data_IF_726977489675
#
_entry.id   IF_726977489675
#
_cell.length_a   1.000
_cell.length_b   1.000
_cell.length_c   1.000
_cell.angle_alpha   90.00
_cell.angle_beta   90.00
_cell.angle_gamma   90.00
#
_symmetry.space_group_name_H-M   'P 1'
#
loop_
_entity.id
_entity.type
_entity.pdbx_description
1 polymer ?
#
# COMPACT_ATOMS: atom_id res chain seq x y z
N UNK A 1 12.26 19.42 26.97
CA UNK A 1 12.47 18.89 25.18
C UNK A 1 13.90 19.11 25.43
N UNK A 2 14.35 17.36 25.70
CA UNK A 2 15.71 16.96 25.90
C UNK A 2 16.59 16.77 24.67
N UNK A 3 17.62 17.39 24.46
CA UNK A 3 18.50 16.93 22.76
C UNK A 3 18.48 15.90 22.85
N UNK A 4 18.56 15.18 21.64
CA UNK A 4 18.76 13.77 21.80
C UNK A 4 20.46 13.30 21.79
N UNK A 5 20.53 12.49 22.14
CA UNK A 5 22.03 12.23 22.06
C UNK A 5 22.07 11.24 20.72
N UNK A 6 23.42 12.20 20.15
CA UNK A 6 23.59 11.90 18.93
C UNK A 6 25.11 11.15 19.04
N UNK A 7 25.42 10.93 20.32
CA UNK A 7 27.03 10.53 20.25
C UNK A 7 27.10 8.55 19.49
N UNK A 8 25.85 8.12 19.43
CA UNK A 8 25.87 6.50 19.40
C UNK A 8 25.68 6.40 17.73
N UNK A 9 25.20 7.66 17.19
CA UNK A 9 24.28 7.62 15.57
C UNK A 9 23.14 6.72 15.87
N UNK A 10 22.55 6.86 16.58
CA UNK A 10 21.13 6.35 17.23
C UNK A 10 20.79 7.20 17.61
N UNK A 11 19.55 8.03 17.29
CA UNK A 11 18.38 8.67 18.34
C UNK A 11 17.34 7.98 18.63
N UNK A 12 17.12 8.18 20.00
CA UNK A 12 15.90 7.43 20.78
C UNK A 12 14.51 8.18 20.25
N UNK A 13 13.83 7.95 19.50
CA UNK A 13 12.98 9.19 19.01
C UNK A 13 11.89 9.16 20.09
N UNK A 14 11.64 10.63 20.58
CA UNK A 14 10.75 10.83 21.71
C UNK A 14 9.16 10.05 21.69
N UNK A 15 9.00 9.57 22.80
CA UNK A 15 7.69 9.11 23.04
C UNK A 15 5.80 9.82 22.02
N UNK A 16 6.21 11.09 22.65
CA UNK A 16 5.43 12.23 21.79
C UNK A 16 5.24 12.19 20.49
N UNK A 17 6.24 12.06 20.01
CA UNK A 17 6.35 12.75 18.67
C UNK A 17 5.77 12.11 17.83
N UNK A 18 5.32 12.51 16.48
CA UNK A 18 4.76 11.46 15.51
C UNK A 18 6.08 10.99 14.51
N UNK A 19 6.00 9.79 14.18
CA UNK A 19 6.65 9.22 12.98
C UNK A 19 6.48 8.59 12.41
N UNK A 20 7.04 9.30 10.59
CA UNK A 20 6.96 9.27 9.94
C UNK A 20 8.04 8.15 8.67
N UNK A 21 8.10 7.14 8.92
CA UNK A 21 8.82 6.61 8.01
C UNK A 21 8.32 5.30 7.39
N UNK A 22 9.43 4.68 6.30
CA UNK A 22 9.45 3.77 5.16
C UNK A 22 9.64 2.24 5.65
N UNK A 23 8.58 1.22 5.27
CA UNK A 23 9.04 -0.03 5.65
C UNK A 23 10.43 -1.19 5.84
N UNK A 24 10.89 -1.29 6.27
CA UNK A 24 12.68 -1.50 6.37
C UNK A 24 12.34 -2.88 5.32
N UNK A 25 11.43 -3.42 4.55
CA UNK A 25 11.86 -4.00 3.65
C UNK A 25 10.91 -3.63 2.58
N UNK A 26 10.82 -2.46 1.65
CA UNK A 26 10.16 -1.34 0.60
C UNK A 26 10.15 -2.58 -0.97
N UNK A 27 9.08 -3.70 -0.62
CA UNK A 27 9.11 -4.08 -1.84
C UNK A 27 8.11 -3.57 -3.21
N UNK A 28 8.88 -2.54 -4.24
CA UNK A 28 8.17 -1.46 -5.14
C UNK A 28 7.29 -1.96 -5.69
N UNK A 29 6.51 -1.58 -5.62
CA UNK A 29 4.97 -1.63 -6.40
C UNK A 29 5.23 -1.45 -7.98
N UNK A 30 4.48 -1.84 -8.73
CA UNK A 30 4.26 -1.72 -10.11
C UNK A 30 3.51 -1.79 -10.74
N UNK A 31 2.74 -0.99 -11.91
CA UNK A 31 1.95 -1.60 -13.01
C UNK A 31 1.93 -2.26 -13.95
N UNK A 32 1.51 -3.60 -14.15
CA UNK A 32 0.95 -3.71 -15.43
C UNK A 32 -0.11 -3.48 -16.64
N UNK A 33 0.19 -3.19 -17.73
CA UNK A 33 -1.25 -2.91 -18.63
C UNK A 33 -1.01 -4.09 -19.75
N UNK A 34 -2.06 -4.73 -19.97
CA UNK A 34 -1.91 -5.75 -21.19
C UNK A 34 -3.39 -4.95 -22.08
N UNK A 35 -2.84 -5.18 -23.27
CA UNK A 35 -3.62 -4.70 -24.43
C UNK A 35 -3.68 -5.65 -25.51
N UNK A 36 -4.62 -6.69 -25.67
CA UNK A 36 -5.11 -7.74 -26.68
C UNK A 36 -6.35 -7.41 -27.90
N UNK A 37 -6.43 -7.23 -28.51
CA UNK A 37 -7.27 -7.24 -29.67
C UNK A 37 -7.07 -8.15 -31.17
N UNK A 38 -7.69 -8.96 -31.20
CA UNK A 38 -8.48 -10.06 -31.98
C UNK A 38 -9.59 -10.11 -32.95
N UNK A 39 -9.34 -9.75 -34.42
CA UNK A 39 -10.11 -9.77 -35.36
C UNK A 39 -10.22 -10.86 -36.17
N UNK A 40 -11.47 -11.25 -36.66
CA UNK A 40 -11.64 -12.57 -37.28
C UNK A 40 -12.78 -12.60 -38.57
N UNK A 41 -12.33 -12.69 -40.15
CA UNK A 41 -13.67 -12.65 -40.80
C UNK A 41 -14.21 -14.06 -40.55
N UNK A 42 -15.45 -14.29 -40.54
CA UNK A 42 -16.36 -15.10 -40.14
C UNK A 42 -17.00 -15.07 -41.71
N UNK A 43 -17.51 -16.48 -41.95
CA UNK A 43 -18.23 -16.88 -43.40
C UNK A 43 -19.10 -15.50 -43.58
N UNK A 44 -19.26 -15.40 -45.25
CA UNK A 44 -20.20 -14.72 -45.78
C UNK A 44 -20.21 -13.27 -45.58
N UNK A 45 -19.33 -12.79 -45.22
CA UNK A 45 -18.70 -11.46 -45.18
C UNK A 45 -18.71 -10.89 -43.84
N UNK A 46 -19.15 -11.60 -42.76
CA UNK A 46 -18.82 -10.90 -41.07
C UNK A 46 -17.61 -10.89 -40.86
N UNK A 47 -17.63 -9.85 -39.88
CA UNK A 47 -15.96 -9.50 -39.16
C UNK A 47 -16.51 -10.28 -37.45
N UNK A 48 -16.01 -10.49 -36.53
CA UNK A 48 -15.63 -10.95 -35.71
C UNK A 48 -14.89 -9.87 -35.08
N UNK A 49 -14.70 -9.09 -33.77
CA UNK A 49 -13.85 -8.70 -33.16
C UNK A 49 -13.89 -8.64 -31.84
N UNK A 50 -12.42 -8.95 -31.04
CA UNK A 50 -12.61 -8.90 -29.41
C UNK A 50 -11.94 -8.42 -29.10
N UNK A 51 -11.78 -7.47 -28.39
CA UNK A 51 -10.89 -6.59 -27.46
C UNK A 51 -10.73 -6.96 -25.90
N UNK A 52 -9.31 -6.68 -25.74
CA UNK A 52 -9.63 -6.81 -24.02
C UNK A 52 -8.42 -5.84 -23.58
N UNK A 53 -8.47 -4.47 -22.66
CA UNK A 53 -7.62 -3.88 -21.82
C UNK A 53 -7.60 -4.32 -20.60
N UNK A 54 -6.42 -4.79 -20.12
CA UNK A 54 -6.10 -4.62 -18.59
C UNK A 54 -5.36 -4.55 -17.92
N UNK A 55 -5.34 -3.07 -16.26
CA UNK A 55 -4.72 -2.67 -15.85
C UNK A 55 -4.42 -3.64 -14.26
N UNK A 56 -3.45 -4.21 -14.18
CA UNK A 56 -2.83 -4.66 -12.72
C UNK A 56 -2.01 -3.94 -11.93
N UNK A 57 -2.28 -3.04 -10.70
CA UNK A 57 -1.67 -2.70 -9.96
C UNK A 57 -0.98 -3.29 -8.53
N UNK A 58 0.17 -3.56 -8.83
CA UNK A 58 0.63 -4.12 -7.83
C UNK A 58 1.50 -3.68 -6.32
N UNK A 59 1.31 -4.13 -4.84
CA UNK A 59 1.90 -3.30 -4.17
C UNK A 59 1.72 -1.91 -4.12
N UNK A 60 0.40 -1.16 -4.40
CA UNK A 60 0.15 0.02 -4.14
C UNK A 60 0.52 0.44 -2.69
N UNK A 61 1.51 1.44 -2.31
CA UNK A 61 1.45 2.34 -0.77
C UNK A 61 0.93 2.64 -0.32
N UNK A 62 0.69 2.44 1.00
CA UNK A 62 -0.15 3.12 1.76
C UNK A 62 0.92 3.44 3.15
N UNK A 63 -0.15 4.27 4.01
CA UNK A 63 0.00 4.98 4.94
C UNK A 63 -0.77 4.05 5.93
N UNK A 64 0.41 2.94 7.26
CA UNK A 64 0.18 2.42 8.01
C UNK A 64 0.44 2.76 9.55
N UNK A 65 -0.33 3.31 10.61
CA UNK A 65 -0.42 3.87 12.14
C UNK A 65 -0.04 2.37 12.60
N UNK A 66 1.59 1.73 12.81
CA UNK A 66 1.97 0.25 13.36
C UNK A 66 1.39 0.42 15.18
N UNK A 67 1.22 1.75 16.04
CA UNK A 67 0.81 2.20 17.16
C UNK A 67 -0.83 2.68 17.11
N UNK A 68 -1.74 2.40 15.78
CA UNK A 68 -3.10 2.42 16.22
C UNK A 68 -3.74 1.36 17.35
N UNK A 69 -4.52 1.95 17.93
CA UNK A 69 -5.11 0.99 19.21
C UNK A 69 -6.07 -0.55 18.87
N UNK A 70 -5.44 -1.65 18.69
CA UNK A 70 -5.52 -3.02 18.45
C UNK A 70 -6.97 -3.53 19.26
N UNK A 71 -7.05 -2.89 20.30
CA UNK A 71 -8.59 -2.93 20.94
C UNK A 71 -9.21 -2.15 21.35
N UNK A 72 -10.13 -2.64 20.60
CA UNK A 72 -11.67 -1.68 20.76
C UNK A 72 -12.10 -1.10 22.66
N UNK A 73 -12.30 0.18 22.73
CA UNK A 73 -12.25 0.95 23.74
C UNK A 73 -11.41 1.18 24.89
N UNK A 74 -10.05 0.29 25.11
CA UNK A 74 -8.95 0.78 25.42
C UNK A 74 -8.14 1.82 25.44
N UNK A 75 -8.37 2.69 24.29
CA UNK A 75 -7.89 3.98 24.49
C UNK A 75 -6.20 3.60 24.44
N UNK A 76 -5.61 4.44 25.03
CA UNK A 76 -4.20 4.22 25.03
C UNK A 76 -3.65 3.14 25.24
N UNK A 77 -4.00 2.48 26.17
CA UNK A 77 -3.77 0.91 26.64
C UNK A 77 -3.76 -0.10 25.64
N UNK A 78 -4.83 0.19 24.43
CA UNK A 78 -4.35 -0.61 23.16
C UNK A 78 -3.69 -0.74 22.39
N UNK A 79 -2.65 0.47 22.35
CA UNK A 79 -1.75 0.73 21.44
C UNK A 79 -0.55 -0.19 21.54
N UNK A 80 0.19 -0.81 20.80
CA UNK A 80 1.41 -1.73 20.96
C UNK A 80 2.56 -1.21 21.34
N UNK A 81 2.79 -0.04 20.96
CA UNK A 81 4.02 0.71 21.31
C UNK A 81 4.02 1.82 22.96
N UNK A 82 3.05 2.13 23.49
CA UNK A 82 2.65 2.33 24.40
C UNK A 82 2.61 1.28 24.88
N UNK A 83 2.46 -0.12 25.32
CA UNK A 83 2.67 -0.84 26.17
C UNK A 83 4.13 -1.39 26.17
N UNK A 84 5.28 -1.05 25.04
CA UNK A 84 6.14 -1.19 25.02
C UNK A 84 7.08 -0.45 24.97
N UNK A 85 6.76 0.74 24.85
CA UNK A 85 7.86 1.76 24.90
C UNK A 85 7.49 3.32 25.21
N UNK A 86 6.19 2.98 25.93
CA UNK A 86 5.45 4.14 26.49
C UNK A 86 4.89 5.16 25.36
N UNK A 87 4.85 5.17 24.22
CA UNK A 87 4.42 5.86 23.18
C UNK A 87 3.64 5.91 22.98
N UNK A 88 2.62 7.03 22.95
CA UNK A 88 1.34 7.92 22.68
C UNK A 88 1.17 8.51 21.43
N UNK A 89 2.52 8.51 21.23
CA UNK A 89 2.19 9.46 19.37
C UNK A 89 2.62 8.24 18.23
N UNK A 90 1.36 8.71 17.06
CA UNK A 90 1.48 7.78 16.04
C UNK A 90 2.07 7.18 15.17
N UNK A 91 2.96 6.14 15.10
CA UNK A 91 4.24 5.65 14.31
C UNK A 91 3.57 5.24 13.11
N UNK A 92 3.85 5.88 11.81
CA UNK A 92 3.10 5.67 10.24
C UNK A 92 4.24 5.48 9.59
N UNK A 93 4.27 4.07 8.87
CA UNK A 93 4.90 3.30 8.07
C UNK A 93 4.18 3.43 6.46
N UNK A 94 5.30 3.47 5.41
CA UNK A 94 4.46 3.69 4.15
C UNK A 94 5.10 2.33 3.99
N UNK A 95 4.09 1.76 3.76
CA UNK A 95 4.16 -0.20 3.36
C UNK A 95 3.30 -0.22 1.97
N UNK A 96 3.33 -1.68 1.41
CA UNK A 96 2.83 -2.50 0.17
C UNK A 96 1.41 -2.26 0.85
N UNK A 97 0.57 -1.95 0.62
CA UNK A 97 -0.98 -1.75 1.47
C UNK A 97 -2.07 -2.60 0.88
N UNK A 98 -1.24 -2.96 -0.62
CA UNK A 98 -2.60 -3.67 -1.43
C UNK A 98 -1.97 -4.35 -3.04
N UNK A 99 -2.91 -4.96 -3.51
CA UNK A 99 -2.82 -5.40 -5.52
C UNK A 99 -4.12 -4.78 -5.60
N UNK A 100 -4.62 -3.62 -6.63
CA UNK A 100 -5.63 -3.53 -7.30
C UNK A 100 -5.48 -3.96 -8.81
N UNK A 101 -6.86 -3.83 -8.88
CA UNK A 101 -7.15 -4.86 -10.47
C UNK A 101 -8.05 -4.19 -11.45
N UNK A 102 -8.04 -3.68 -12.68
CA UNK A 102 -9.06 -2.75 -13.32
C UNK A 102 -9.12 -3.82 -15.16
N UNK A 103 -10.39 -4.52 -15.59
CA UNK A 103 -10.29 -5.17 -16.79
C UNK A 103 -11.55 -4.49 -17.25
N UNK A 104 -11.09 -4.48 -18.62
CA UNK A 104 -12.24 -3.75 -19.58
C UNK A 104 -12.08 -4.91 -20.62
N UNK A 105 -13.47 -5.14 -21.17
CA UNK A 105 -13.66 -6.44 -22.49
C UNK A 105 -14.67 -5.67 -23.33
N UNK A 106 -14.13 -5.17 -24.45
CA UNK A 106 -15.45 -5.44 -25.26
C UNK A 106 -15.33 -6.31 -26.49
N UNK A 107 -16.30 -6.57 -27.21
CA UNK A 107 -16.85 -8.00 -28.14
C UNK A 107 -17.98 -6.61 -29.21
N UNK A 108 -17.54 -6.79 -30.74
CA UNK A 108 -18.13 -6.53 -31.59
C UNK A 108 -18.72 -7.71 -32.60
N UNK A 109 -19.63 -7.44 -33.17
CA UNK A 109 -19.99 -8.84 -34.57
C UNK A 109 -20.28 -7.64 -35.70
#
# INVERSE_FOLDING_TARGET
MTIPDISSGRVDIPGEIAVGSIAPRLNRGYIQSWNATLQKNIAWGFVGQASYVGTRQVRQLGYLDVNAGQVIGAGQAGRPLNQRFGRTAATTFLSPMGTGQYNLSYAHR
#
